data_IF_063763737450
#
_entry.id   IF_063763737450
#
_cell.length_a   1.000
_cell.length_b   1.000
_cell.length_c   1.000
_cell.angle_alpha   90.00
_cell.angle_beta   90.00
_cell.angle_gamma   90.00
#
_symmetry.space_group_name_H-M   'P 1'
#
loop_
_entity.id
_entity.type
_entity.pdbx_description
1 polymer ?
#
# COMPACT_ATOMS: atom_id res chain seq x y z
N UNK A 1 -2.86 50.19 33.52
CA UNK A 1 -2.21 49.05 34.22
C UNK A 1 -3.12 47.95 33.72
N UNK A 2 -1.77 47.21 32.74
CA UNK A 2 -2.49 46.09 32.72
C UNK A 2 -2.08 44.77 32.85
N UNK A 3 -2.46 43.73 33.98
CA UNK A 3 -1.86 42.40 34.34
C UNK A 3 -1.23 41.89 33.41
N UNK A 4 -0.22 41.30 33.45
CA UNK A 4 0.69 40.26 32.55
C UNK A 4 -0.11 38.56 33.06
N UNK A 5 -1.08 37.92 32.20
CA UNK A 5 -0.93 36.76 32.74
C UNK A 5 0.21 35.32 32.73
N UNK A 6 0.93 34.97 33.47
CA UNK A 6 1.74 33.94 33.32
C UNK A 6 1.16 32.68 32.84
N UNK A 7 1.50 32.21 31.75
CA UNK A 7 0.64 30.65 31.38
C UNK A 7 1.93 29.96 31.71
N UNK A 8 2.22 29.47 32.43
CA UNK A 8 3.31 28.37 32.91
C UNK A 8 2.47 27.18 32.22
N UNK A 9 2.91 26.31 31.34
CA UNK A 9 2.89 25.00 30.53
C UNK A 9 4.10 24.40 31.01
N UNK A 10 2.99 23.21 31.74
CA UNK A 10 4.04 22.11 32.82
C UNK A 10 3.74 21.03 31.66
N UNK A 11 5.02 20.70 31.49
CA UNK A 11 5.78 19.56 30.75
C UNK A 11 5.06 18.89 31.68
N UNK A 12 3.80 17.81 30.71
CA UNK A 12 3.99 15.90 31.44
C UNK A 12 4.77 15.26 31.19
N UNK A 13 6.01 14.55 31.29
CA UNK A 13 6.95 13.22 30.64
C UNK A 13 6.11 12.23 30.35
N UNK A 14 6.53 11.50 29.23
CA UNK A 14 5.55 10.61 28.42
C UNK A 14 6.56 8.97 29.90
N UNK A 15 4.97 8.40 30.26
CA UNK A 15 5.70 7.18 31.07
C UNK A 15 6.15 6.18 30.07
N UNK A 16 7.27 5.29 30.40
CA UNK A 16 8.35 4.46 29.93
C UNK A 16 7.64 3.11 29.76
N UNK A 17 6.92 2.78 28.61
CA UNK A 17 6.43 1.51 28.84
C UNK A 17 7.47 0.79 28.51
N UNK A 18 7.43 -0.62 28.99
CA UNK A 18 8.76 -1.29 29.80
C UNK A 18 8.69 -2.27 28.26
N UNK A 19 9.70 -2.79 27.78
CA UNK A 19 10.09 -3.86 27.29
C UNK A 19 9.91 -5.08 27.93
N UNK A 20 8.99 -5.92 27.87
CA UNK A 20 9.17 -7.70 28.34
C UNK A 20 9.42 -8.12 27.13
N UNK A 21 10.89 -8.60 26.89
CA UNK A 21 11.21 -9.84 25.77
C UNK A 21 11.61 -11.03 27.05
N UNK A 22 10.99 -12.11 26.12
CA UNK A 22 10.89 -13.33 26.72
C UNK A 22 11.86 -13.66 26.11
N UNK A 23 12.72 -14.50 26.78
CA UNK A 23 13.57 -15.68 26.01
C UNK A 23 13.01 -16.94 25.13
N UNK A 24 13.31 -16.75 24.02
CA UNK A 24 12.84 -18.07 23.29
C UNK A 24 14.36 -18.80 23.34
N UNK A 25 13.64 -19.88 23.98
CA UNK A 25 14.55 -21.17 24.16
C UNK A 25 14.53 -21.77 22.80
N UNK A 26 16.36 -22.02 22.74
CA UNK A 26 16.66 -22.42 21.83
C UNK A 26 17.12 -24.27 22.25
N UNK A 27 16.17 -24.67 21.53
CA UNK A 27 16.49 -27.10 21.83
C UNK A 27 17.26 -26.83 21.03
N UNK A 28 18.75 -27.36 21.07
CA UNK A 28 19.64 -27.87 20.45
C UNK A 28 19.09 -29.50 20.89
N UNK A 29 18.92 -29.43 18.75
CA UNK A 29 18.94 -31.50 19.05
C UNK A 29 20.15 -31.92 18.11
N UNK A 30 20.45 -32.79 19.84
CA UNK A 30 22.02 -33.36 19.30
C UNK A 30 21.88 -34.80 18.55
N UNK A 31 22.81 -35.51 18.15
CA UNK A 31 23.64 -36.11 17.55
C UNK A 31 22.89 -37.29 17.37
N UNK A 32 22.38 -38.80 16.34
CA UNK A 32 23.11 -39.81 16.47
C UNK A 32 23.49 -39.85 15.18
N UNK A 33 25.27 -40.16 15.92
CA UNK A 33 26.23 -41.25 14.76
C UNK A 33 25.77 -42.45 14.75
N UNK A 34 25.25 -43.22 13.72
CA UNK A 34 25.02 -44.58 13.74
C UNK A 34 26.27 -44.84 12.97
N UNK A 35 27.05 -46.26 13.71
CA UNK A 35 28.38 -46.90 13.19
C UNK A 35 28.50 -47.75 12.51
N UNK A 36 29.35 -47.37 11.89
CA UNK A 36 30.09 -48.49 10.64
C UNK A 36 29.99 -49.89 11.00
N UNK A 37 29.49 -50.46 9.80
CA UNK A 37 29.53 -51.90 9.78
C UNK A 37 30.49 -52.41 8.76
N UNK A 38 32.13 -52.40 8.38
CA UNK A 38 32.44 -52.84 7.44
C UNK A 38 32.71 -54.72 7.38
N UNK A 39 32.36 -55.17 6.57
CA UNK A 39 32.55 -56.69 5.82
C UNK A 39 31.88 -56.91 4.37
N UNK A 40 32.71 -57.58 3.43
CA UNK A 40 33.82 -58.26 3.34
C UNK A 40 33.92 -58.10 1.86
N UNK A 41 35.38 -58.56 1.44
CA UNK A 41 36.15 -59.04 0.10
C UNK A 41 35.24 -60.03 -0.62
N UNK A 42 34.78 -59.65 -1.67
CA UNK A 42 35.43 -60.58 -3.01
C UNK A 42 35.93 -60.06 -4.27
N UNK A 43 37.15 -60.10 -4.70
CA UNK A 43 37.63 -60.12 -5.54
C UNK A 43 37.07 -60.55 -7.14
N UNK A 44 36.55 -59.90 -7.85
CA UNK A 44 36.08 -60.33 -9.40
C UNK A 44 36.35 -59.54 -10.50
N UNK A 45 37.22 -60.33 -11.12
CA UNK A 45 38.06 -59.93 -12.71
C UNK A 45 37.69 -58.76 -12.87
N UNK A 46 38.26 -58.02 -13.56
CA UNK A 46 39.28 -57.10 -14.27
C UNK A 46 38.74 -57.39 -15.34
N UNK A 47 38.11 -57.47 -16.24
CA UNK A 47 37.34 -57.43 -17.60
C UNK A 47 37.26 -56.22 -18.07
N UNK A 48 38.44 -55.00 -18.70
CA UNK A 48 38.86 -54.23 -19.04
C UNK A 48 37.96 -53.46 -20.09
N UNK A 49 36.30 -53.43 -19.71
CA UNK A 49 35.68 -52.67 -20.51
C UNK A 49 35.33 -51.12 -20.63
N UNK A 50 36.29 -50.77 -21.69
CA UNK A 50 36.75 -49.19 -21.73
C UNK A 50 35.09 -48.33 -22.03
N UNK A 51 35.06 -47.28 -21.14
CA UNK A 51 34.28 -46.40 -21.52
C UNK A 51 33.03 -46.33 -20.77
N UNK A 52 32.58 -46.90 -19.53
CA UNK A 52 31.44 -46.64 -18.68
C UNK A 52 32.01 -44.65 -18.21
N UNK A 53 31.33 -43.92 -19.47
CA UNK A 53 31.93 -42.57 -19.16
C UNK A 53 30.69 -42.40 -17.81
N UNK A 54 30.94 -41.40 -16.88
CA UNK A 54 30.60 -41.20 -15.37
C UNK A 54 28.67 -40.91 -16.27
N UNK A 55 28.48 -41.72 -15.25
CA UNK A 55 26.79 -41.54 -15.30
C UNK A 55 26.29 -40.26 -15.45
N UNK A 56 25.47 -39.57 -16.39
CA UNK A 56 25.30 -38.61 -16.09
C UNK A 56 24.02 -38.13 -15.05
N UNK A 57 24.13 -37.20 -14.31
CA UNK A 57 23.71 -36.77 -12.84
C UNK A 57 21.81 -36.82 -13.08
N UNK A 58 21.28 -37.73 -12.38
CA UNK A 58 19.69 -38.05 -12.94
C UNK A 58 19.47 -36.38 -12.79
N UNK A 59 17.78 -35.96 -13.97
CA UNK A 59 17.35 -34.62 -14.03
C UNK A 59 16.78 -34.30 -12.66
N UNK A 60 17.31 -32.95 -12.88
CA UNK A 60 16.75 -32.28 -11.25
C UNK A 60 15.15 -31.74 -11.51
N UNK A 61 14.77 -32.00 -12.48
CA UNK A 61 13.34 -31.91 -12.72
C UNK A 61 12.12 -32.98 -13.84
N UNK A 62 11.23 -32.95 -13.78
CA UNK A 62 10.71 -33.69 -14.79
C UNK A 62 9.44 -32.76 -15.53
N UNK A 63 8.84 -32.69 -16.81
CA UNK A 63 8.01 -32.10 -17.66
C UNK A 63 8.40 -30.20 -17.74
N UNK A 64 6.89 -30.33 -17.09
CA UNK A 64 6.83 -28.68 -16.67
C UNK A 64 6.84 -28.04 -15.65
N UNK A 65 6.96 -28.68 -15.03
CA UNK A 65 7.65 -27.86 -14.02
C UNK A 65 7.63 -27.04 -13.71
N UNK A 66 7.37 -25.80 -12.49
CA UNK A 66 7.90 -24.93 -12.22
C UNK A 66 8.12 -24.45 -10.37
N UNK A 67 9.24 -23.88 -10.02
CA UNK A 67 9.48 -23.40 -8.85
C UNK A 67 9.78 -22.09 -8.91
N UNK A 68 9.57 -21.48 -7.49
CA UNK A 68 10.33 -20.37 -6.99
C UNK A 68 11.73 -20.69 -6.51
N UNK A 69 12.39 -19.85 -6.96
CA UNK A 69 13.96 -19.71 -6.69
C UNK A 69 14.30 -18.26 -5.66
N UNK A 70 13.92 -18.28 -4.60
CA UNK A 70 13.58 -16.74 -3.82
C UNK A 70 12.62 -15.95 -4.33
N UNK A 71 12.94 -14.85 -5.56
CA UNK A 71 12.31 -14.07 -6.17
C UNK A 71 12.06 -14.54 -7.61
N UNK A 72 12.73 -15.30 -8.24
CA UNK A 72 12.74 -15.98 -9.48
C UNK A 72 12.11 -17.31 -9.71
N UNK A 73 11.39 -17.20 -10.80
CA UNK A 73 10.32 -18.35 -11.46
C UNK A 73 11.27 -18.96 -12.36
N UNK A 74 11.35 -20.10 -12.29
CA UNK A 74 11.98 -21.18 -12.35
C UNK A 74 11.65 -22.50 -13.28
N UNK A 75 11.52 -22.38 -14.65
CA UNK A 75 11.04 -23.98 -15.41
C UNK A 75 11.40 -25.17 -15.50
N UNK A 76 11.29 -26.02 -15.29
CA UNK A 76 11.85 -27.38 -16.12
C UNK A 76 12.05 -27.05 -17.28
N UNK A 77 13.58 -27.16 -17.77
CA UNK A 77 13.64 -27.79 -19.21
C UNK A 77 15.15 -28.69 -19.34
N UNK A 78 14.28 -29.64 -19.83
CA UNK A 78 15.28 -30.66 -20.72
C UNK A 78 16.06 -31.34 -18.78
N UNK A 79 15.24 -31.31 -17.60
CA UNK A 79 15.75 -32.11 -17.00
C UNK A 79 16.90 -31.11 -16.42
N UNK A 80 16.09 -29.83 -16.18
CA UNK A 80 17.34 -28.70 -15.26
C UNK A 80 16.27 -27.50 -14.84
N UNK A 81 16.39 -26.96 -14.08
CA UNK A 81 15.74 -25.95 -13.56
C UNK A 81 16.48 -24.40 -14.77
N UNK A 82 15.70 -23.96 -15.45
CA UNK A 82 16.32 -22.83 -15.89
C UNK A 82 15.39 -21.42 -15.44
N UNK A 83 15.88 -20.39 -15.38
CA UNK A 83 15.35 -19.09 -15.31
C UNK A 83 14.37 -18.54 -16.07
N UNK A 84 13.42 -18.41 -15.75
CA UNK A 84 12.28 -17.59 -16.77
C UNK A 84 12.28 -16.63 -16.73
N UNK A 85 11.84 -16.05 -15.35
CA UNK A 85 11.18 -14.37 -14.91
C UNK A 85 11.53 -14.19 -13.70
N UNK A 86 11.99 -13.07 -13.01
CA UNK A 86 12.58 -12.34 -12.31
C UNK A 86 11.17 -11.67 -11.64
N UNK A 87 10.52 -12.09 -10.74
CA UNK A 87 9.06 -11.64 -9.88
C UNK A 87 9.42 -10.26 -9.06
N UNK A 88 9.09 -9.21 -9.58
CA UNK A 88 9.72 -8.12 -8.59
C UNK A 88 8.94 -7.98 -7.09
N UNK A 89 7.59 -8.40 -7.31
CA UNK A 89 6.61 -8.77 -5.99
C UNK A 89 7.26 -9.92 -4.96
N UNK A 90 7.96 -10.87 -5.90
CA UNK A 90 8.12 -12.38 -5.25
C UNK A 90 7.30 -13.37 -6.15
N UNK A 91 8.02 -14.84 -5.62
CA UNK A 91 7.41 -15.33 -5.97
C UNK A 91 6.93 -16.77 -5.23
N UNK A 92 5.14 -17.37 -5.20
CA UNK A 92 4.94 -17.94 -4.79
C UNK A 92 4.58 -19.57 -5.35
N UNK A 93 4.85 -20.47 -4.67
CA UNK A 93 4.67 -21.67 -4.79
C UNK A 93 3.16 -22.45 -4.46
N UNK A 94 2.19 -21.33 -3.87
CA UNK A 94 1.01 -21.57 -3.73
C UNK A 94 0.02 -21.86 -4.49
N UNK A 95 -0.49 -22.92 -4.83
CA UNK A 95 -1.44 -23.32 -6.68
C UNK A 95 -0.11 -23.13 -7.57
N UNK A 96 1.02 -23.76 -7.25
CA UNK A 96 2.08 -23.52 -8.22
C UNK A 96 2.65 -22.86 -8.80
N UNK A 97 3.93 -22.75 -8.80
CA UNK A 97 5.67 -21.57 -9.09
C UNK A 97 4.81 -20.41 -9.90
N UNK A 98 4.66 -19.22 -9.48
CA UNK A 98 4.10 -18.49 -10.38
C UNK A 98 4.53 -16.75 -9.71
N UNK A 99 4.97 -15.91 -10.12
CA UNK A 99 5.29 -14.64 -9.78
C UNK A 99 4.36 -14.24 -9.36
N UNK A 100 4.23 -13.50 -8.05
CA UNK A 100 2.96 -12.92 -7.48
C UNK A 100 2.92 -11.70 -8.11
N UNK A 101 1.05 -11.57 -8.42
CA UNK A 101 0.56 -10.43 -8.79
C UNK A 101 -0.22 -9.68 -7.88
N UNK A 102 0.02 -8.76 -7.84
CA UNK A 102 -1.17 -7.39 -7.37
C UNK A 102 -2.35 -7.27 -8.04
N UNK A 103 -3.56 -7.76 -7.79
CA UNK A 103 -4.79 -7.52 -8.47
C UNK A 103 -5.32 -6.77 -7.74
N UNK A 104 -5.92 -5.53 -8.25
CA UNK A 104 -6.46 -4.97 -7.28
C UNK A 104 -7.97 -5.26 -8.06
N UNK A 105 -8.83 -5.07 -6.37
CA UNK A 105 -10.52 -5.39 -6.85
C UNK A 105 -11.10 -4.71 -7.38
N UNK A 106 -10.62 -3.07 -7.28
CA UNK A 106 -11.31 -1.82 -7.38
C UNK A 106 -10.96 -1.32 -8.89
N UNK A 107 -9.65 -1.61 -9.54
CA UNK A 107 -9.02 -0.50 -10.45
C UNK A 107 -8.20 -1.71 -11.67
N UNK A 108 -8.04 -1.27 -12.95
CA UNK A 108 -7.58 -2.14 -13.51
C UNK A 108 -5.94 -2.20 -13.17
N UNK A 109 -5.37 -3.59 -13.43
CA UNK A 109 -4.28 -3.89 -13.16
C UNK A 109 -3.22 -3.03 -13.55
N UNK A 110 -2.98 -2.86 -15.01
CA UNK A 110 -2.59 -1.78 -16.10
C UNK A 110 -2.02 -0.39 -15.44
N UNK A 111 -2.88 0.00 -14.44
CA UNK A 111 -2.93 1.85 -13.56
C UNK A 111 -1.52 0.99 -12.89
N UNK A 112 -1.41 0.13 -12.53
CA UNK A 112 -0.09 0.02 -11.62
C UNK A 112 1.53 -0.08 -11.89
N UNK A 113 1.56 0.29 -13.66
CA UNK A 113 2.82 0.57 -14.32
C UNK A 113 3.22 1.96 -14.19
N UNK A 114 4.30 1.96 -13.46
CA UNK A 114 5.24 2.76 -12.98
C UNK A 114 6.03 3.77 -14.00
N UNK A 115 5.74 5.17 -13.75
CA UNK A 115 6.21 5.78 -14.59
C UNK A 115 7.58 6.64 -14.66
N UNK A 116 8.11 6.58 -13.20
CA UNK A 116 9.09 7.17 -12.35
C UNK A 116 8.81 7.28 -11.67
N UNK A 117 10.01 8.20 -10.77
CA UNK A 117 9.89 8.54 -9.37
C UNK A 117 9.25 10.08 -9.55
N UNK A 118 9.00 10.44 -8.43
CA UNK A 118 8.25 11.68 -7.69
C UNK A 118 8.99 11.98 -6.63
N UNK A 119 9.85 12.76 -6.99
CA UNK A 119 10.05 13.52 -5.69
C UNK A 119 9.86 14.95 -5.12
N UNK A 120 9.23 15.67 -3.86
CA UNK A 120 8.87 16.62 -3.85
C UNK A 120 9.83 17.96 -3.05
N UNK A 121 10.66 18.72 -3.61
CA UNK A 121 11.98 19.20 -3.15
C UNK A 121 11.45 20.62 -2.51
N UNK A 122 10.52 21.22 -3.00
CA UNK A 122 9.99 22.68 -2.44
C UNK A 122 8.88 22.33 -2.89
N UNK A 123 8.14 23.40 -1.87
CA UNK A 123 6.53 24.05 -1.51
C UNK A 123 5.96 24.12 -3.18
N UNK A 124 4.78 22.91 -3.77
CA UNK A 124 4.31 22.74 -4.39
C UNK A 124 2.74 22.65 -4.67
N UNK A 125 2.16 23.10 -5.28
CA UNK A 125 0.80 23.24 -5.29
C UNK A 125 0.55 22.30 -6.62
N UNK A 126 -0.50 20.99 -5.83
CA UNK A 126 -1.61 20.06 -7.44
C UNK A 126 -2.71 20.09 -7.34
N UNK A 127 -3.10 20.71 -8.59
CA UNK A 127 -4.48 20.98 -8.58
C UNK A 127 -5.07 19.58 -9.36
N UNK A 128 -6.00 18.84 -8.99
CA UNK A 128 -6.60 17.62 -9.41
C UNK A 128 -7.59 18.20 -10.21
N UNK A 129 -8.04 19.05 -10.88
CA UNK A 129 -8.85 19.74 -12.04
C UNK A 129 -7.86 19.51 -13.40
N UNK A 130 -6.44 19.75 -13.40
CA UNK A 130 -5.83 19.75 -14.12
C UNK A 130 -5.12 17.75 -14.33
N UNK A 131 -5.14 17.35 -13.21
CA UNK A 131 -4.98 16.33 -12.94
C UNK A 131 -3.43 15.97 -13.96
N UNK A 132 -2.46 17.24 -13.85
CA UNK A 132 -1.42 17.07 -14.09
C UNK A 132 0.06 17.55 -12.87
N UNK A 133 1.23 16.51 -13.09
CA UNK A 133 1.74 16.52 -12.07
C UNK A 133 3.39 17.15 -12.43
N UNK A 134 3.42 18.32 -12.17
CA UNK A 134 5.21 18.85 -12.44
C UNK A 134 5.60 17.96 -10.81
N UNK A 135 7.18 17.42 -11.49
CA UNK A 135 7.64 17.37 -12.34
C UNK A 135 7.38 16.99 -13.21
N UNK A 136 6.72 15.17 -13.39
CA UNK A 136 6.82 14.25 -14.34
C UNK A 136 5.40 14.07 -14.84
N UNK A 137 5.69 15.17 -16.17
CA UNK A 137 4.38 15.17 -17.27
C UNK A 137 4.02 13.50 -17.65
N UNK A 138 2.84 12.94 -17.95
CA UNK A 138 2.33 11.78 -18.24
C UNK A 138 2.25 10.74 -16.73
N UNK A 139 2.77 10.93 -15.80
CA UNK A 139 2.45 10.45 -14.31
C UNK A 139 1.28 10.58 -13.74
N UNK A 140 0.53 11.57 -14.06
CA UNK A 140 -1.15 11.65 -13.65
C UNK A 140 -1.88 11.07 -14.85
N UNK A 141 -3.14 10.72 -14.42
CA UNK A 141 -4.59 10.63 -15.57
C UNK A 141 -5.46 10.72 -14.82
N UNK A 142 -6.93 11.08 -15.61
CA UNK A 142 -8.15 10.95 -15.13
C UNK A 142 -8.77 9.37 -15.05
N UNK A 143 -8.88 8.70 -13.70
CA UNK A 143 -9.67 7.34 -14.01
C UNK A 143 -11.11 7.86 -13.90
N UNK A 144 -11.67 7.03 -14.08
CA UNK A 144 -13.35 6.93 -13.71
C UNK A 144 -13.80 6.09 -12.77
N UNK A 145 -14.44 6.26 -12.01
CA UNK A 145 -14.91 5.00 -10.85
C UNK A 145 -16.21 4.99 -10.71
N UNK A 146 -16.85 3.84 -11.06
CA UNK A 146 -18.28 3.15 -10.86
C UNK A 146 -18.87 3.81 -11.82
N UNK A 147 -20.22 3.62 -12.28
CA UNK A 147 -20.92 3.93 -13.05
C UNK A 147 -21.56 5.54 -13.34
N UNK A 148 -21.14 5.67 -12.22
CA UNK A 148 -21.86 7.74 -11.59
C UNK A 148 -20.65 8.70 -12.06
N UNK A 149 -19.94 8.42 -12.93
CA UNK A 149 -19.06 9.56 -13.74
C UNK A 149 -18.05 10.30 -12.49
N UNK A 150 -17.76 9.40 -11.34
CA UNK A 150 -16.63 9.99 -10.10
C UNK A 150 -15.33 9.99 -10.72
N UNK A 151 -15.34 11.17 -10.96
CA UNK A 151 -13.33 11.28 -11.70
C UNK A 151 -12.36 11.24 -10.72
N UNK A 152 -11.22 10.81 -10.84
CA UNK A 152 -10.47 10.29 -9.90
C UNK A 152 -9.37 11.09 -10.77
N UNK A 153 -8.36 11.78 -10.06
CA UNK A 153 -7.09 12.18 -10.69
C UNK A 153 -5.70 10.99 -9.66
N UNK A 154 -5.42 10.34 -10.77
CA UNK A 154 -4.80 9.38 -10.53
C UNK A 154 -3.04 8.97 -10.84
N UNK A 155 -2.40 9.76 -10.10
CA UNK A 155 -0.56 9.62 -10.34
C UNK A 155 -0.13 8.71 -9.98
N UNK A 156 0.34 8.07 -11.12
CA UNK A 156 1.39 6.78 -10.54
C UNK A 156 2.98 6.99 -10.62
N UNK A 157 3.33 6.34 -10.10
CA UNK A 157 4.65 6.48 -9.46
C UNK A 157 5.81 5.25 -8.94
N UNK A 158 6.68 4.86 -9.26
CA UNK A 158 7.40 3.93 -8.63
C UNK A 158 7.85 4.08 -7.13
N UNK A 159 8.33 5.55 -6.68
CA UNK A 159 8.98 6.12 -5.59
C UNK A 159 7.93 7.32 -5.37
N UNK A 160 7.02 7.52 -4.61
CA UNK A 160 6.62 9.08 -3.86
C UNK A 160 7.33 9.88 -2.60
N UNK A 161 8.02 10.22 -2.87
CA UNK A 161 8.53 11.47 -1.48
C UNK A 161 8.41 12.94 -1.58
N UNK A 162 8.00 13.18 -0.27
CA UNK A 162 8.08 14.91 0.27
C UNK A 162 9.08 15.04 1.01
N UNK A 163 10.16 15.98 0.53
CA UNK A 163 11.38 16.09 1.54
C UNK A 163 10.77 16.49 2.99
N UNK A 164 11.94 16.63 4.13
CA UNK A 164 11.58 17.33 5.02
C UNK A 164 11.01 18.94 4.50
N UNK A 165 10.64 19.60 5.39
CA UNK A 165 9.81 20.89 5.69
C UNK A 165 9.55 21.61 4.86
N UNK A 166 9.01 20.78 3.61
CA UNK A 166 8.25 20.74 2.63
C UNK A 166 6.32 20.88 2.38
N UNK A 167 6.03 21.40 1.75
CA UNK A 167 4.40 21.19 1.72
C UNK A 167 3.94 21.29 0.04
N UNK A 168 3.28 19.89 0.06
CA UNK A 168 2.58 20.03 -0.99
C UNK A 168 1.25 20.12 -0.72
N UNK A 169 0.99 21.00 -1.04
CA UNK A 169 -0.68 21.35 -1.19
C UNK A 169 -1.13 20.75 -2.45
N UNK A 170 -2.38 20.10 -1.86
CA UNK A 170 -3.38 19.55 -2.91
C UNK A 170 -4.95 20.17 -3.27
N UNK A 171 -5.46 20.95 -4.38
CA UNK A 171 -6.06 21.27 -4.30
C UNK A 171 -7.02 21.14 -5.69
N UNK A 172 -8.34 21.58 -6.25
CA UNK A 172 -9.02 20.73 -7.00
C UNK A 172 -10.37 19.83 -6.51
N UNK A 173 -11.14 19.58 -7.72
CA UNK A 173 -12.38 19.03 -7.15
C UNK A 173 -12.19 16.96 -7.10
N UNK A 174 -11.51 17.21 -8.01
CA UNK A 174 -11.20 15.96 -8.32
C UNK A 174 -10.70 15.05 -7.14
N UNK A 175 -10.69 13.82 -6.13
CA UNK A 175 -10.30 13.21 -5.43
C UNK A 175 -8.53 12.90 -6.02
N UNK A 176 -7.59 12.95 -5.23
CA UNK A 176 -6.05 12.61 -5.33
C UNK A 176 -5.90 11.45 -4.93
N UNK A 177 -5.35 10.66 -6.35
CA UNK A 177 -5.00 8.98 -5.54
C UNK A 177 -3.31 9.01 -5.90
N UNK A 178 -2.72 8.72 -5.04
CA UNK A 178 -1.14 8.72 -5.20
C UNK A 178 -0.70 6.46 -5.27
N UNK A 179 -0.55 6.29 -6.84
CA UNK A 179 -0.03 4.69 -6.80
C UNK A 179 0.99 4.77 -6.83
N UNK A 180 1.72 4.52 -5.64
CA UNK A 180 3.61 3.73 -5.60
C UNK A 180 3.13 2.48 -5.93
N UNK A 181 4.25 2.20 -6.78
CA UNK A 181 4.54 0.53 -6.88
C UNK A 181 5.57 0.13 -5.70
N UNK A 182 6.78 1.06 -5.08
CA UNK A 182 7.03 0.74 -4.52
C UNK A 182 7.31 1.14 -2.92
N UNK A 183 7.01 2.36 -2.95
CA UNK A 183 6.92 3.36 -1.58
C UNK A 183 6.60 4.56 -1.71
N UNK A 184 5.60 5.03 -0.68
CA UNK A 184 5.19 6.41 -0.53
C UNK A 184 5.58 7.05 0.78
N UNK A 185 6.91 7.75 0.66
CA UNK A 185 7.31 8.45 1.77
C UNK A 185 7.00 9.81 1.77
N UNK A 186 6.42 10.53 3.33
CA UNK A 186 6.08 11.67 3.24
C UNK A 186 6.69 12.25 5.03
N UNK A 187 7.76 12.98 4.57
CA UNK A 187 8.53 13.47 5.87
C UNK A 187 8.16 14.79 6.28
N UNK A 188 7.64 15.74 4.80
CA UNK A 188 6.99 16.67 5.06
C UNK A 188 5.53 16.99 4.84
N UNK A 189 5.16 17.83 4.54
CA UNK A 189 3.39 18.25 4.54
C UNK A 189 2.80 17.89 3.44
N UNK A 190 1.93 16.68 3.35
CA UNK A 190 0.46 16.65 2.75
C UNK A 190 -0.96 17.41 2.92
N UNK A 191 -0.58 18.59 2.02
CA UNK A 191 -1.76 19.28 2.76
C UNK A 191 -3.09 19.40 1.52
N UNK A 192 -4.20 18.18 2.19
CA UNK A 192 -5.10 17.90 1.19
C UNK A 192 -6.65 18.45 1.64
N UNK A 193 -6.33 19.83 2.79
CA UNK A 193 -7.24 19.95 3.82
C UNK A 193 -8.01 20.86 3.08
N UNK A 194 -9.57 21.13 3.14
CA UNK A 194 -10.56 21.88 2.46
C UNK A 194 -10.83 23.13 3.53
N UNK A 195 -10.33 24.20 3.74
CA UNK A 195 -10.08 25.11 4.13
C UNK A 195 -10.64 25.77 3.69
N UNK A 196 -12.18 27.16 4.23
CA UNK A 196 -13.02 27.89 4.23
C UNK A 196 -13.87 27.55 3.45
N UNK A 197 -14.14 28.27 2.14
CA UNK A 197 -15.21 27.82 1.19
C UNK A 197 -14.56 26.82 0.16
N UNK A 198 -13.54 26.61 -0.50
CA UNK A 198 -12.81 25.61 -0.69
C UNK A 198 -13.00 24.21 -0.46
N UNK A 199 -13.91 23.23 -1.52
CA UNK A 199 -13.83 22.04 -1.91
C UNK A 199 -12.39 21.41 -1.70
N UNK A 200 -12.12 20.50 -0.78
CA UNK A 200 -10.88 20.08 -0.58
C UNK A 200 -10.89 18.74 -2.01
N UNK A 201 -9.75 18.13 -1.98
CA UNK A 201 -9.71 17.42 -3.26
C UNK A 201 -10.53 16.13 -3.02
N UNK A 202 -12.13 16.02 -3.93
CA UNK A 202 -12.82 14.58 -3.76
C UNK A 202 -14.42 15.50 -3.06
N UNK A 203 -14.31 16.87 -2.65
CA UNK A 203 -15.55 17.45 -1.98
C UNK A 203 -16.56 17.23 -3.16
N UNK A 204 -17.42 17.12 -2.78
CA UNK A 204 -18.87 17.49 -4.22
C UNK A 204 -19.04 18.96 -4.06
N UNK A 205 -19.88 19.24 -5.30
CA UNK A 205 -20.08 20.99 -5.54
C UNK A 205 -20.68 21.98 -4.31
N UNK A 206 -20.43 22.72 -4.68
CA UNK A 206 -20.47 23.74 -3.34
C UNK A 206 -21.77 24.34 -3.53
N UNK A 207 -22.69 24.09 -2.32
CA UNK A 207 -23.71 24.65 -2.20
C UNK A 207 -23.15 26.62 -1.93
N UNK A 208 -24.23 27.08 -2.81
CA UNK A 208 -24.33 28.47 -2.94
C UNK A 208 -25.30 28.47 -1.93
N UNK A 209 -24.99 30.55 -1.83
CA UNK A 209 -26.32 30.94 -0.61
C UNK A 209 -27.98 30.20 -0.83
N UNK A 210 -28.08 30.19 -2.37
CA UNK A 210 -29.02 30.13 -3.30
C UNK A 210 -29.62 28.64 -3.22
N UNK A 211 -28.92 27.59 -3.28
CA UNK A 211 -28.74 26.35 -3.79
C UNK A 211 -27.62 25.82 -2.64
N UNK A 212 -28.82 24.72 -2.01
CA UNK A 212 -27.82 23.90 -1.40
C UNK A 212 -27.33 22.93 -1.97
N UNK A 213 -26.00 22.82 -1.41
CA UNK A 213 -25.14 21.65 -1.89
C UNK A 213 -25.32 20.61 -2.00
N UNK A 214 -25.51 19.71 -3.08
CA UNK A 214 -25.59 18.26 -2.87
C UNK A 214 -24.90 17.67 -2.04
N UNK A 215 -25.08 17.21 -1.00
CA UNK A 215 -24.46 16.80 0.46
C UNK A 215 -23.47 15.74 -0.46
N UNK A 216 -22.01 16.34 -0.15
CA UNK A 216 -20.74 15.30 -0.46
C UNK A 216 -21.02 13.92 0.31
N UNK A 217 -21.50 13.01 -0.51
CA UNK A 217 -22.16 11.79 0.33
C UNK A 217 -20.89 10.74 0.23
N UNK A 218 -20.12 10.98 1.21
CA UNK A 218 -18.76 10.38 1.57
C UNK A 218 -19.29 9.51 1.93
N UNK A 219 -19.48 8.13 1.76
CA UNK A 219 -20.16 6.99 2.22
C UNK A 219 -19.11 6.24 3.47
N UNK A 220 -19.76 5.12 4.15
CA UNK A 220 -18.42 5.14 5.34
C UNK A 220 -17.28 3.84 4.18
N UNK A 221 -16.23 3.99 5.01
CA UNK A 221 -15.03 3.50 4.39
C UNK A 221 -15.72 1.75 4.44
N UNK A 222 -15.52 1.15 3.17
CA UNK A 222 -15.79 -0.47 2.61
C UNK A 222 -14.71 -0.84 2.94
N UNK A 223 -14.52 -2.26 3.97
CA UNK A 223 -13.04 -2.83 3.84
C UNK A 223 -13.49 -4.44 3.19
N UNK A 224 -12.65 -4.87 2.43
CA UNK A 224 -12.40 -6.13 2.15
C UNK A 224 -11.79 -7.26 2.59
N UNK A 225 -12.76 -8.01 3.79
CA UNK A 225 -11.49 -8.95 4.36
C UNK A 225 -10.70 -8.37 5.73
N UNK A 226 -9.58 -9.44 6.36
CA UNK A 226 -8.76 -8.89 7.54
C UNK A 226 -7.95 -8.18 7.78
N UNK A 227 -7.86 -6.78 6.77
CA UNK A 227 -6.93 -6.07 6.55
C UNK A 227 -7.54 -4.63 7.40
N UNK A 228 -6.40 -4.00 7.71
CA UNK A 228 -6.20 -2.52 8.80
C UNK A 228 -6.46 -1.21 7.88
N UNK A 229 -7.60 -1.82 6.86
CA UNK A 229 -7.88 -0.62 6.27
C UNK A 229 -8.89 0.32 6.75
N UNK A 230 -8.53 1.69 7.07
CA UNK A 230 -9.90 2.32 7.51
C UNK A 230 -10.03 3.26 6.66
N UNK A 231 -11.34 3.20 5.98
CA UNK A 231 -11.92 4.16 4.49
C UNK A 231 -12.37 5.38 5.24
N UNK A 232 -12.24 6.53 4.17
CA UNK A 232 -12.47 7.75 4.99
C UNK A 232 -13.83 7.90 4.59
N UNK A 233 -14.54 8.51 5.53
CA UNK A 233 -16.07 9.09 5.81
C UNK A 233 -15.40 11.00 5.29
N UNK A 234 -16.48 11.14 4.31
CA UNK A 234 -16.46 12.18 3.84
C UNK A 234 -17.01 13.38 4.09
N UNK A 235 -16.89 14.47 3.65
CA UNK A 235 -17.63 15.89 3.89
C UNK A 235 -19.17 16.07 3.82
N UNK A 236 -19.53 16.86 5.72
CA UNK A 236 -21.11 17.57 5.10
C UNK A 236 -20.86 18.72 5.04
N UNK A 237 -21.33 19.17 3.99
CA UNK A 237 -21.85 20.66 3.68
C UNK A 237 -22.48 21.34 5.41
N UNK A 238 -23.28 20.59 5.56
CA UNK A 238 -24.51 21.66 6.43
C UNK A 238 -24.63 20.57 7.49
N UNK A 239 -23.84 20.00 7.99
CA UNK A 239 -23.30 18.63 9.52
C UNK A 239 -22.02 18.15 9.44
N UNK A 240 -21.56 17.61 10.34
CA UNK A 240 -20.29 16.85 10.63
C UNK A 240 -20.13 15.53 9.60
N UNK A 241 -19.48 15.20 8.72
CA UNK A 241 -18.68 14.58 8.04
C UNK A 241 -18.99 13.39 8.51
N UNK A 242 -18.94 12.24 7.96
CA UNK A 242 -18.79 10.71 7.93
C UNK A 242 -17.52 10.12 8.53
N UNK A 243 -17.43 9.66 9.58
CA UNK A 243 -16.16 9.99 10.62
C UNK A 243 -15.85 8.42 9.81
N UNK A 244 -14.40 8.43 9.61
CA UNK A 244 -13.30 7.53 8.76
C UNK A 244 -13.32 6.10 10.09
N UNK A 245 -13.05 5.45 8.97
CA UNK A 245 -12.77 4.17 10.13
C UNK A 245 -11.94 3.80 9.84
N UNK A 246 -11.74 3.08 11.71
CA UNK A 246 -10.22 3.03 12.54
C UNK A 246 -10.34 1.94 11.63
N UNK A 247 -8.62 1.83 11.47
CA UNK A 247 -8.11 0.62 10.93
C UNK A 247 -7.81 -1.16 11.63
N UNK A 248 -8.40 -0.83 13.24
CA UNK A 248 -8.21 -2.05 14.38
C UNK A 248 -9.66 -2.81 13.63
N UNK A 249 -9.48 -3.65 12.90
CA UNK A 249 -10.94 -4.81 12.30
C UNK A 249 -12.10 -4.76 12.76
N UNK A 250 -12.17 -3.13 13.26
CA UNK A 250 -13.83 -2.97 13.21
C UNK A 250 -14.39 -2.39 12.53
N UNK A 251 -15.66 -2.65 12.31
CA UNK A 251 -16.61 -1.86 11.62
C UNK A 251 -16.41 -0.71 11.55
N UNK A 252 -15.89 0.02 9.95
CA UNK A 252 -15.50 1.58 10.43
C UNK A 252 -16.78 2.05 10.59
N UNK A 253 -16.68 3.51 11.52
CA UNK A 253 -17.33 4.40 12.05
C UNK A 253 -18.88 4.30 11.49
N UNK A 254 -19.64 4.25 11.82
CA UNK A 254 -21.62 4.53 11.77
C UNK A 254 -20.88 6.02 11.16
N UNK A 255 -21.62 5.94 10.00
CA UNK A 255 -21.77 7.96 9.29
C UNK A 255 -22.40 8.79 10.25
N UNK A 256 -21.70 10.07 9.78
CA UNK A 256 -22.16 10.54 11.26
C UNK A 256 -23.81 11.21 10.82
N UNK A 257 -24.47 11.65 11.66
CA UNK A 257 -26.01 12.19 11.28
C UNK A 257 -26.49 13.26 10.67
N UNK A 258 -26.76 13.79 9.49
CA UNK A 258 -27.04 14.69 8.75
C UNK A 258 -28.03 15.73 9.79
N UNK A 259 -27.23 17.25 9.82
CA UNK A 259 -27.81 18.03 9.95
C UNK A 259 -28.68 19.09 9.77
N UNK A 260 -29.43 19.24 9.23
CA UNK A 260 -30.53 20.48 8.78
C UNK A 260 -29.62 21.84 9.01
N UNK A 261 -28.98 22.79 8.76
CA UNK A 261 -29.15 24.01 8.98
C UNK A 261 -29.97 24.84 8.92
N UNK A 262 -31.02 25.42 10.11
CA UNK A 262 -32.12 26.19 9.71
C UNK A 262 -31.33 27.18 9.73
N UNK A 263 -31.26 28.18 8.58
CA UNK A 263 -30.55 29.56 9.15
C UNK A 263 -32.03 30.77 9.40
N UNK A 264 -33.19 30.35 10.14
CA UNK A 264 -33.66 31.40 10.78
C UNK A 264 -33.16 31.53 12.02
N UNK A 265 -32.22 32.67 12.02
CA UNK A 265 -31.77 33.22 13.00
C UNK A 265 -32.51 34.26 14.14
N UNK A 266 -33.03 33.62 15.29
CA UNK A 266 -33.53 33.73 16.28
C UNK A 266 -33.19 34.62 16.70
N UNK A 267 -33.52 35.97 16.77
CA UNK A 267 -32.25 37.34 18.07
C UNK A 267 -32.16 36.18 19.67
N UNK A 268 -31.12 36.12 20.38
CA UNK A 268 -31.56 36.02 21.26
C UNK A 268 -32.22 37.16 21.96
N UNK A 269 -32.76 37.08 23.47
CA UNK A 269 -33.56 38.44 23.66
C UNK A 269 -32.90 38.62 25.08
#
# INVERSE_FOLDING_TARGET
MVPEGDSSMRMIPPDAAGDGEAPVDSARVDSSVTDSSVTDSSSLDTGASSDAAPDAPPPSCVGTEARCATDDLERCIGGAFVFEASCSLGCSDVGGAHCMELVPSNVDASLFAATGDIQITADTTWNTNSCETAPLPGSAMVVMQGGDNLELCVVRTARFTVDPTVRLRVIGGRPLVILASEYAHIDGILDASAIGTGTGPGGGARGTRVTPASPGTGGAGVHSGTYEDGGGGGGGLCGAGGIGGDANSTAGGTAGAAGSASWDLTPLR
#
